data_IF_535813333385
#
_entry.id   IF_535813333385
#
_cell.length_a   1.000
_cell.length_b   1.000
_cell.length_c   1.000
_cell.angle_alpha   90.00
_cell.angle_beta   90.00
_cell.angle_gamma   90.00
#
_symmetry.space_group_name_H-M   'P 1'
#
loop_
_entity.id
_entity.type
_entity.pdbx_description
1 polymer ?
#
# COMPACT_ATOMS: atom_id res chain seq x y z
N UNK A 1 -6.45 13.56 -18.99
CA UNK A 1 -5.09 13.87 -18.95
C UNK A 1 -4.56 13.49 -16.87
N UNK A 2 -4.04 12.97 -16.55
CA UNK A 2 -3.77 12.46 -14.89
C UNK A 2 -3.56 14.15 -14.52
N UNK A 3 -4.21 14.36 -13.18
CA UNK A 3 -3.92 15.37 -12.22
C UNK A 3 -2.53 15.36 -11.43
N UNK A 4 -1.31 16.15 -11.72
CA UNK A 4 -0.72 15.91 -10.51
C UNK A 4 -1.21 16.02 -9.38
N UNK A 5 -0.79 15.34 -8.27
CA UNK A 5 -0.99 15.38 -6.81
C UNK A 5 -0.22 16.41 -5.87
N UNK A 6 0.92 16.62 -6.44
CA UNK A 6 2.28 17.63 -6.04
C UNK A 6 2.82 18.08 -6.68
N UNK A 7 3.66 19.21 -6.52
CA UNK A 7 4.61 19.70 -7.23
C UNK A 7 5.72 20.61 -6.66
N UNK A 8 7.00 19.98 -7.01
CA UNK A 8 8.50 20.58 -5.85
C UNK A 8 9.57 20.33 -6.92
N UNK A 9 10.57 19.76 -5.99
CA UNK A 9 11.90 19.71 -6.37
C UNK A 9 12.80 18.44 -5.77
N UNK A 10 13.02 17.35 -6.15
CA UNK A 10 14.17 16.30 -6.03
C UNK A 10 15.52 16.92 -5.63
N UNK A 11 15.90 16.70 -4.21
CA UNK A 11 17.36 17.67 -4.11
C UNK A 11 18.43 16.62 -3.60
N UNK A 12 19.75 16.89 -3.99
CA UNK A 12 20.46 15.58 -3.34
C UNK A 12 22.52 16.61 -3.75
N UNK A 13 22.88 17.07 -3.07
CA UNK A 13 23.75 17.72 -2.47
C UNK A 13 23.53 18.87 -3.39
N UNK A 14 23.92 19.38 -4.31
CA UNK A 14 23.61 20.73 -5.18
C UNK A 14 22.91 20.61 -6.44
N UNK A 15 22.51 19.13 -6.93
CA UNK A 15 21.36 19.08 -7.89
C UNK A 15 20.07 19.25 -7.75
N UNK A 16 19.27 20.09 -8.24
CA UNK A 16 18.15 20.21 -7.84
C UNK A 16 17.29 19.97 -9.47
N UNK A 17 16.40 18.81 -9.19
CA UNK A 17 15.27 18.18 -10.42
C UNK A 17 13.91 18.64 -9.90
N UNK A 18 13.45 19.92 -10.66
CA UNK A 18 11.82 20.21 -10.66
C UNK A 18 11.05 18.58 -11.22
N UNK A 19 10.72 18.67 -10.32
CA UNK A 19 9.04 17.28 -10.85
C UNK A 19 7.79 17.69 -10.09
N UNK A 20 6.75 16.42 -10.94
CA UNK A 20 5.59 16.52 -10.39
C UNK A 20 4.99 14.89 -9.80
N UNK A 21 4.68 14.42 -8.63
CA UNK A 21 3.84 13.37 -8.21
C UNK A 21 2.72 13.28 -8.95
N UNK A 22 2.76 11.74 -9.47
CA UNK A 22 1.21 11.33 -10.09
C UNK A 22 1.13 10.03 -9.16
N UNK A 23 0.07 9.69 -8.58
CA UNK A 23 -0.57 8.43 -7.99
C UNK A 23 -0.26 7.51 -9.20
N UNK A 24 0.54 5.91 -9.00
CA UNK A 24 1.14 4.80 -9.37
C UNK A 24 -0.02 3.78 -9.46
N UNK A 25 -1.02 4.05 -8.54
CA UNK A 25 -2.38 2.81 -8.35
C UNK A 25 -3.05 3.67 -7.81
N UNK A 26 -4.37 3.04 -8.04
CA UNK A 26 -5.61 3.42 -7.98
C UNK A 26 -6.60 2.70 -7.31
N UNK A 27 -7.24 2.65 -6.37
CA UNK A 27 -7.77 1.70 -5.50
C UNK A 27 -9.23 1.40 -6.62
N UNK A 28 -9.71 0.04 -6.86
CA UNK A 28 -10.86 -0.25 -7.70
C UNK A 28 -12.06 -1.10 -6.74
N UNK A 29 -11.61 -1.15 -5.35
CA UNK A 29 -12.68 -1.57 -4.58
C UNK A 29 -14.14 -0.95 -4.74
N UNK A 30 -15.22 -2.10 -4.75
CA UNK A 30 -16.08 -1.49 -5.02
C UNK A 30 -16.96 -0.46 -3.83
N UNK A 31 -17.34 0.46 -3.88
CA UNK A 31 -17.57 1.38 -2.61
C UNK A 31 -19.13 1.08 -2.48
N UNK A 32 -19.48 1.17 -1.21
CA UNK A 32 -21.01 0.94 -1.24
C UNK A 32 -21.40 2.19 0.01
N UNK A 33 -22.65 2.91 -0.39
CA UNK A 33 -22.93 3.87 0.43
C UNK A 33 -24.04 3.32 1.61
N UNK A 34 -24.20 4.07 2.85
CA UNK A 34 -24.98 3.28 3.31
C UNK A 34 -26.24 4.29 3.55
N UNK A 35 -27.19 3.03 3.23
CA UNK A 35 -28.45 3.91 3.20
C UNK A 35 -29.45 3.40 3.77
N UNK A 36 -30.77 3.80 4.61
CA UNK A 36 -31.91 3.26 5.37
C UNK A 36 -32.63 2.41 4.45
N UNK A 37 -32.61 1.18 5.57
CA UNK A 37 -33.32 0.07 4.59
C UNK A 37 -34.21 -0.36 4.53
N UNK A 38 -35.49 1.11 5.07
CA UNK A 38 -36.90 1.24 4.80
C UNK A 38 -37.35 2.01 3.94
N UNK A 39 -36.44 2.55 3.86
CA UNK A 39 -37.20 3.50 2.22
C UNK A 39 -35.77 3.86 1.15
N UNK A 40 -34.66 3.13 1.37
CA UNK A 40 -33.37 3.49 0.76
C UNK A 40 -32.92 4.90 1.10
N UNK A 41 -32.89 5.46 1.78
CA UNK A 41 -32.65 6.84 2.17
C UNK A 41 -30.98 6.98 2.44
N UNK A 42 -30.01 7.96 1.71
CA UNK A 42 -28.82 7.87 1.96
C UNK A 42 -28.71 8.33 3.47
N UNK A 43 -27.78 7.32 4.53
CA UNK A 43 -27.58 8.39 5.72
C UNK A 43 -26.28 9.06 5.38
N UNK A 44 -26.35 10.03 6.85
CA UNK A 44 -25.87 11.15 6.83
C UNK A 44 -25.24 11.06 8.42
N UNK A 45 -23.93 11.31 8.09
CA UNK A 45 -23.21 11.04 9.97
C UNK A 45 -22.99 12.90 10.23
N UNK A 46 -23.45 12.68 11.32
CA UNK A 46 -23.30 14.44 12.02
C UNK A 46 -22.31 14.20 13.25
N UNK A 47 -21.50 15.34 13.66
CA UNK A 47 -20.20 15.24 14.68
C UNK A 47 -21.27 15.64 15.83
N UNK A 48 -21.71 15.05 16.71
CA UNK A 48 -22.61 15.38 18.04
C UNK A 48 -20.98 15.19 19.22
N UNK A 49 -21.10 16.41 20.11
CA UNK A 49 -20.69 16.50 21.21
C UNK A 49 -21.37 15.59 22.61
N UNK A 50 -20.67 14.76 22.68
CA UNK A 50 -21.45 13.40 24.06
C UNK A 50 -21.88 14.59 25.32
N UNK A 51 -21.35 15.69 25.52
CA UNK A 51 -21.72 16.08 26.64
C UNK A 51 -22.92 17.00 26.43
N UNK A 52 -23.27 17.32 25.32
CA UNK A 52 -24.61 18.88 25.15
C UNK A 52 -25.35 17.86 23.77
N UNK A 53 -25.16 17.08 23.49
CA UNK A 53 -25.86 16.25 22.34
C UNK A 53 -26.27 17.31 21.33
N UNK A 54 -25.08 18.30 21.13
CA UNK A 54 -25.38 19.37 19.98
C UNK A 54 -24.69 18.89 19.06
N UNK A 55 -24.74 18.84 17.71
CA UNK A 55 -24.16 18.87 16.51
C UNK A 55 -22.65 20.16 16.42
N UNK A 56 -21.63 19.80 16.06
CA UNK A 56 -20.66 20.30 16.61
C UNK A 56 -20.09 21.03 14.92
N UNK A 57 -19.92 22.13 14.44
CA UNK A 57 -19.20 22.82 13.14
C UNK A 57 -18.40 22.03 13.19
N UNK A 58 -17.32 21.91 12.13
CA UNK A 58 -16.04 21.53 11.74
C UNK A 58 -15.06 22.76 12.21
N UNK A 59 -15.59 24.18 12.51
CA UNK A 59 -14.57 25.11 12.72
C UNK A 59 -14.39 24.92 14.79
N UNK A 60 -15.26 23.95 14.85
CA UNK A 60 -15.05 24.44 16.19
C UNK A 60 -14.81 22.55 17.17
N UNK A 61 -14.25 22.10 15.92
CA UNK A 61 -13.34 20.89 16.41
C UNK A 61 -12.08 20.80 16.39
N UNK A 62 -11.08 20.43 17.68
CA UNK A 62 -9.78 20.63 17.28
C UNK A 62 -9.00 19.33 17.17
N UNK A 63 -7.80 18.84 17.11
CA UNK A 63 -6.72 17.94 17.15
C UNK A 63 -6.31 17.47 19.05
N UNK A 64 -6.99 16.72 19.35
CA UNK A 64 -6.47 16.20 20.87
C UNK A 64 -5.98 14.96 20.78
N UNK A 65 -4.52 15.50 21.31
CA UNK A 65 -3.86 13.75 21.73
C UNK A 65 -3.84 13.50 22.98
N UNK A 66 -4.74 12.28 23.26
CA UNK A 66 -5.03 11.52 24.33
C UNK A 66 -3.78 11.13 25.30
N UNK A 67 -3.07 12.35 26.09
CA UNK A 67 -1.90 11.63 27.50
C UNK A 67 -2.44 10.59 28.51
N UNK A 68 -3.74 11.04 28.96
CA UNK A 68 -4.29 10.11 29.84
C UNK A 68 -5.61 10.16 29.71
N UNK A 69 -6.29 8.85 30.75
CA UNK A 69 -7.48 8.78 30.52
C UNK A 69 -8.62 10.51 30.76
N UNK A 70 -9.39 10.42 29.46
CA UNK A 70 -10.02 11.72 29.11
C UNK A 70 -8.93 12.74 29.32
N UNK A 71 -8.24 12.62 29.63
CA UNK A 71 -6.85 14.14 28.78
C UNK A 71 -6.35 14.53 28.00
N UNK A 72 -6.97 15.17 27.04
CA UNK A 72 -6.18 16.15 26.17
C UNK A 72 -5.85 17.00 25.67
N UNK A 73 -4.38 16.89 24.83
CA UNK A 73 -4.12 17.87 24.48
C UNK A 73 -4.09 18.72 23.56
N UNK A 74 -5.14 19.63 23.10
CA UNK A 74 -5.24 19.99 21.83
C UNK A 74 -4.01 20.96 21.20
N UNK A 75 -3.49 20.45 19.73
CA UNK A 75 -2.66 20.91 19.20
C UNK A 75 -3.62 21.52 18.06
N UNK A 76 -3.25 23.21 17.73
CA UNK A 76 -4.01 23.53 16.38
C UNK A 76 -2.96 23.34 15.02
N UNK A 77 -3.52 23.92 13.95
CA UNK A 77 -3.02 23.43 12.81
C UNK A 77 -1.32 23.85 12.55
N UNK A 78 -1.84 24.99 13.05
CA UNK A 78 -0.43 25.78 13.16
C UNK A 78 1.12 25.51 13.87
N UNK A 79 0.45 24.77 14.36
CA UNK A 79 1.59 24.10 15.68
C UNK A 79 1.46 22.53 14.87
N UNK A 80 1.05 21.95 14.49
CA UNK A 80 0.81 20.67 13.55
C UNK A 80 2.39 21.04 12.35
N UNK A 81 1.41 21.89 11.92
CA UNK A 81 2.22 22.24 10.46
C UNK A 81 4.01 22.80 10.95
N UNK A 82 4.62 23.58 12.07
CA UNK A 82 5.55 24.15 12.82
C UNK A 82 6.23 22.63 13.04
N UNK A 83 5.69 21.48 13.73
CA UNK A 83 6.83 20.50 13.68
C UNK A 83 6.91 19.48 12.56
N UNK A 84 6.02 19.70 11.27
CA UNK A 84 6.47 19.29 10.60
C UNK A 84 7.55 19.73 9.36
N UNK A 85 7.75 21.34 9.81
CA UNK A 85 9.15 21.97 9.36
C UNK A 85 8.46 22.35 8.02
N UNK A 86 9.89 23.63 7.20
CA UNK A 86 9.61 23.73 6.07
C UNK A 86 9.37 22.60 4.61
N UNK A 87 9.40 21.68 5.25
CA UNK A 87 9.92 20.65 4.24
C UNK A 87 8.50 20.54 3.01
N UNK A 88 7.50 21.33 2.88
CA UNK A 88 6.55 21.27 1.87
C UNK A 88 6.52 20.93 0.40
N UNK A 89 7.74 21.54 -0.29
CA UNK A 89 8.36 21.11 -2.01
C UNK A 89 9.20 20.82 -2.22
N UNK A 90 9.63 20.43 -1.01
CA UNK A 90 11.50 19.41 -1.38
C UNK A 90 11.42 17.55 -0.55
N UNK A 91 11.97 16.93 -2.11
CA UNK A 91 12.01 15.61 -1.57
C UNK A 91 13.78 15.51 -1.27
N UNK A 92 14.11 15.42 -0.18
CA UNK A 92 15.64 15.59 0.06
C UNK A 92 16.34 14.08 0.15
N UNK A 93 16.63 14.07 -1.08
CA UNK A 93 17.86 12.95 -1.07
C UNK A 93 19.37 12.97 -0.39
N UNK A 94 19.08 11.72 0.84
CA UNK A 94 20.52 12.06 1.87
C UNK A 94 21.47 10.90 1.02
N UNK A 95 20.93 9.33 0.68
CA UNK A 95 21.45 8.74 0.06
C UNK A 95 21.27 8.14 -0.67
N UNK A 96 22.18 7.28 -1.32
CA UNK A 96 21.93 5.70 -2.31
C UNK A 96 22.54 4.75 -2.02
N UNK A 97 21.36 3.90 -2.44
CA UNK A 97 21.71 2.36 -1.89
C UNK A 97 21.36 1.28 -2.96
N UNK A 98 21.75 0.12 -2.66
CA UNK A 98 21.34 -1.07 -3.68
C UNK A 98 19.61 -0.55 -3.56
N UNK A 99 18.90 -1.15 -4.86
CA UNK A 99 17.55 -0.96 -4.52
C UNK A 99 17.00 -2.22 -4.35
N UNK A 100 17.99 -3.73 -4.51
CA UNK A 100 17.63 -4.95 -3.93
C UNK A 100 17.43 -5.05 -2.28
N UNK A 101 18.59 -4.02 -1.39
CA UNK A 101 18.70 -4.45 -0.43
C UNK A 101 17.57 -3.91 0.44
N UNK A 102 16.38 -3.08 0.17
CA UNK A 102 15.14 -2.62 0.67
C UNK A 102 14.39 -3.44 0.40
N UNK A 103 14.26 -4.43 1.81
CA UNK A 103 12.89 -5.11 1.49
C UNK A 103 11.57 -4.88 1.45
N UNK A 104 11.11 -5.29 0.55
CA UNK A 104 9.60 -5.54 0.20
C UNK A 104 8.66 -4.52 1.36
N UNK A 105 8.79 -5.53 2.89
CA UNK A 105 8.12 -4.36 3.56
C UNK A 105 7.69 -3.29 3.81
N UNK A 106 9.09 -2.53 4.10
CA UNK A 106 9.27 -1.38 3.78
C UNK A 106 8.50 0.03 2.83
N UNK A 107 7.76 -0.78 1.82
CA UNK A 107 7.08 -0.44 1.03
C UNK A 107 5.76 0.03 1.14
N UNK A 108 4.90 1.55 1.15
CA UNK A 108 4.09 1.32 1.51
C UNK A 108 3.17 2.33 -0.08
N UNK A 109 3.50 3.22 -0.43
CA UNK A 109 2.57 3.69 -1.97
C UNK A 109 3.54 4.25 -2.98
N UNK A 110 3.33 4.11 -3.90
CA UNK A 110 4.09 4.54 -5.17
C UNK A 110 3.37 5.19 -5.72
N UNK A 111 4.41 5.95 -6.09
CA UNK A 111 4.00 7.67 -7.07
C UNK A 111 4.62 7.45 -8.45
N UNK A 112 4.24 8.02 -9.35
CA UNK A 112 5.07 8.50 -11.03
C UNK A 112 5.57 9.35 -10.63
N UNK A 113 7.32 10.29 -10.97
CA UNK A 113 7.68 11.44 -11.15
C UNK A 113 8.10 11.45 -12.52
N UNK A 114 7.18 12.67 -12.76
CA UNK A 114 7.32 13.22 -14.10
C UNK A 114 8.38 14.97 -13.99
N UNK A 115 9.09 14.86 -14.68
CA UNK A 115 9.26 16.23 -14.94
C UNK A 115 9.04 17.67 -14.84
N UNK A 116 9.26 18.51 -14.60
CA UNK A 116 8.74 20.33 -14.50
C UNK A 116 9.83 21.21 -15.23
N UNK A 117 9.21 21.16 -16.25
CA UNK A 117 10.97 21.71 -17.00
C UNK A 117 11.96 21.81 -16.79
N UNK A 118 12.64 20.49 -16.68
CA UNK A 118 13.71 20.47 -16.92
C UNK A 118 13.95 18.52 -16.73
N UNK A 119 13.46 18.51 -18.37
CA UNK A 119 14.10 17.09 -18.88
C UNK A 119 14.93 16.49 -18.66
N UNK A 120 15.96 17.42 -19.47
CA UNK A 120 17.40 16.93 -19.18
C UNK A 120 17.90 16.40 -18.03
N UNK A 121 17.70 17.17 -17.13
CA UNK A 121 17.84 16.38 -15.68
C UNK A 121 17.93 15.38 -15.09
N UNK A 122 16.17 15.58 -15.25
CA UNK A 122 15.30 14.47 -15.12
C UNK A 122 15.78 12.88 -15.45
N UNK A 123 16.37 13.08 -17.15
CA UNK A 123 16.60 12.12 -17.76
C UNK A 123 18.05 11.54 -17.48
N UNK A 124 18.86 12.35 -17.32
CA UNK A 124 20.18 12.76 -16.58
C UNK A 124 19.95 11.30 -14.84
N UNK A 125 19.24 11.84 -14.50
CA UNK A 125 18.84 11.16 -13.02
C UNK A 125 18.82 9.80 -13.33
N UNK A 126 17.72 9.67 -14.08
CA UNK A 126 16.81 8.41 -14.38
C UNK A 126 17.61 7.21 -15.25
N UNK A 127 18.72 7.89 -15.63
CA UNK A 127 19.71 6.59 -16.59
C UNK A 127 20.57 6.68 -15.10
N UNK A 128 21.11 7.45 -14.80
CA UNK A 128 22.28 6.60 -13.53
C UNK A 128 21.56 6.10 -12.59
N UNK A 129 20.38 6.25 -12.15
CA UNK A 129 19.49 5.11 -10.93
C UNK A 129 19.24 3.69 -12.13
N UNK A 130 18.59 3.89 -13.19
CA UNK A 130 18.67 2.24 -13.96
C UNK A 130 19.93 1.86 -14.23
N UNK A 131 21.32 2.59 -14.56
CA UNK A 131 22.11 2.07 -14.38
C UNK A 131 22.91 1.18 -13.28
N UNK A 132 23.37 2.10 -12.37
CA UNK A 132 23.73 1.65 -11.30
C UNK A 132 23.00 0.69 -10.18
N UNK A 133 21.38 0.46 -10.82
CA UNK A 133 20.41 -0.54 -9.87
C UNK A 133 20.23 -0.06 -8.50
N UNK A 134 20.29 1.70 -8.16
CA UNK A 134 20.43 2.04 -6.93
C UNK A 134 18.69 2.91 -6.28
N UNK A 135 18.49 2.88 -5.46
CA UNK A 135 16.96 3.92 -5.20
C UNK A 135 18.07 4.33 -4.46
N UNK A 136 17.25 6.03 -4.44
CA UNK A 136 17.71 7.42 -3.60
C UNK A 136 16.87 7.06 -2.35
N UNK A 137 17.74 7.53 -1.06
CA UNK A 137 16.76 7.34 0.26
C UNK A 137 16.81 8.79 0.45
N UNK A 138 15.42 8.86 1.14
CA UNK A 138 15.21 10.18 1.48
C UNK A 138 13.81 10.65 2.26
N UNK A 139 13.50 12.26 2.12
CA UNK A 139 12.81 12.32 3.67
C UNK A 139 11.69 13.58 2.64
N UNK A 140 10.44 13.27 2.63
CA UNK A 140 9.40 14.08 1.79
C UNK A 140 8.54 14.65 2.93
N UNK A 141 8.44 15.77 3.19
CA UNK A 141 6.99 16.28 3.46
C UNK A 141 5.71 16.51 2.69
N UNK A 142 4.67 16.16 3.06
CA UNK A 142 3.18 16.00 3.05
C UNK A 142 2.38 15.61 3.43
N UNK A 143 1.39 16.84 3.31
CA UNK A 143 0.03 16.98 4.04
C UNK A 143 0.05 16.66 5.77
N UNK A 144 1.73 17.19 5.98
CA UNK A 144 2.24 17.54 7.27
C UNK A 144 2.40 16.67 8.10
N UNK A 145 3.15 15.68 7.37
CA UNK A 145 3.52 14.12 7.54
C UNK A 145 4.88 14.30 6.65
N UNK A 146 5.59 13.97 7.48
CA UNK A 146 7.26 13.53 6.93
C UNK A 146 6.72 11.84 6.50
N UNK A 147 8.06 11.73 5.37
CA UNK A 147 7.45 10.31 5.02
C UNK A 147 9.26 9.84 4.88
N UNK A 148 9.54 8.68 5.15
CA UNK A 148 10.81 8.56 4.33
C UNK A 148 10.42 8.13 3.03
N UNK A 149 11.28 8.27 2.36
CA UNK A 149 11.29 7.61 0.87
C UNK A 149 12.34 6.80 0.32
N UNK A 150 11.76 5.82 -1.13
CA UNK A 150 12.55 5.93 -2.34
C UNK A 150 12.73 6.33 -3.42
N UNK A 151 13.09 6.80 -4.17
CA UNK A 151 13.10 7.35 -5.84
C UNK A 151 14.31 6.68 -6.53
N UNK A 152 13.46 5.78 -7.24
CA UNK A 152 14.34 4.63 -8.03
C UNK A 152 14.03 5.35 -9.68
N UNK A 153 14.67 4.52 -10.76
CA UNK A 153 13.98 4.08 -11.86
C UNK A 153 13.26 2.99 -12.07
N UNK A 154 12.13 2.91 -12.60
CA UNK A 154 10.90 2.23 -13.14
C UNK A 154 10.87 2.17 -14.97
N UNK A 155 11.27 0.95 -15.43
CA UNK A 155 11.10 1.06 -16.41
C UNK A 155 12.02 2.27 -17.21
N UNK A 156 11.14 3.23 -17.74
CA UNK A 156 11.16 4.23 -18.67
C UNK A 156 11.15 5.66 -17.92
N UNK A 157 10.33 5.52 -16.27
CA UNK A 157 10.57 6.28 -15.51
C UNK A 157 10.62 6.73 -14.26
N UNK A 158 11.01 7.57 -13.32
CA UNK A 158 11.09 7.90 -12.39
C UNK A 158 9.96 6.92 -11.14
N UNK A 159 10.26 6.44 -10.05
CA UNK A 159 9.10 5.99 -8.95
C UNK A 159 9.53 6.51 -7.82
N UNK A 160 8.70 7.12 -7.20
CA UNK A 160 9.00 7.38 -5.81
C UNK A 160 8.31 6.61 -4.79
N UNK A 161 8.49 6.20 -3.91
CA UNK A 161 7.55 5.21 -2.88
C UNK A 161 8.37 5.62 -1.21
N UNK A 162 6.83 6.10 -0.70
CA UNK A 162 7.13 5.95 0.90
C UNK A 162 7.47 5.02 1.53
N UNK A 163 8.57 4.75 2.36
CA UNK A 163 8.78 3.56 3.05
C UNK A 163 8.15 3.79 4.35
N UNK A 164 8.23 2.75 5.20
CA UNK A 164 7.79 2.61 6.33
C UNK A 164 8.88 3.13 7.18
N UNK A 165 9.24 3.70 8.43
CA UNK A 165 10.09 3.70 9.29
C UNK A 165 10.71 2.21 10.08
N UNK A 166 11.67 2.21 10.64
CA UNK A 166 11.83 1.06 11.04
C UNK A 166 10.82 0.59 12.56
N UNK A 167 10.93 1.36 13.17
CA UNK A 167 9.63 1.22 14.42
C UNK A 167 7.62 0.81 13.97
N UNK A 168 7.63 1.35 12.40
CA UNK A 168 6.47 0.55 11.88
C UNK A 168 6.09 -0.74 11.37
N UNK A 169 7.38 -1.58 11.54
CA UNK A 169 7.83 -2.93 11.16
C UNK A 169 7.25 -3.50 12.38
N UNK A 170 6.22 -4.38 12.64
CA UNK A 170 6.32 -5.63 13.61
C UNK A 170 7.84 -6.69 14.03
N UNK A 171 8.31 -6.30 14.44
CA UNK A 171 9.53 -7.45 14.91
C UNK A 171 8.40 -8.91 14.51
N UNK A 172 9.30 -10.14 13.52
CA UNK A 172 8.87 -11.44 13.63
C UNK A 172 9.18 -12.47 15.04
N UNK A 173 10.09 -11.73 15.90
CA UNK A 173 10.31 -12.42 17.06
C UNK A 173 9.39 -12.06 18.22
N UNK A 174 8.20 -10.63 18.07
CA UNK A 174 7.55 -10.61 19.38
C UNK A 174 5.99 -11.35 19.06
N UNK A 175 5.73 -12.16 17.88
CA UNK A 175 5.01 -12.88 17.55
C UNK A 175 5.03 -14.55 17.40
N UNK A 176 3.67 -15.09 17.80
CA UNK A 176 3.51 -16.09 17.99
C UNK A 176 3.69 -17.30 16.56
N UNK A 177 4.70 -17.01 16.27
CA UNK A 177 5.33 -17.73 14.32
C UNK A 177 5.75 -19.31 14.54
N UNK A 178 5.81 -19.98 14.36
CA UNK A 178 6.11 -21.40 14.25
C UNK A 178 7.45 -21.56 13.81
N UNK A 179 8.32 -20.77 14.26
CA UNK A 179 9.80 -20.52 14.45
C UNK A 179 10.53 -22.07 14.96
N UNK A 180 10.27 -22.99 15.43
CA UNK A 180 10.83 -24.13 15.59
C UNK A 180 10.00 -25.17 15.87
N UNK A 181 9.99 -26.10 14.34
CA UNK A 181 9.78 -26.90 14.20
C UNK A 181 11.20 -28.26 14.09
N UNK A 182 11.20 -29.71 14.23
CA UNK A 182 11.72 -30.75 13.92
C UNK A 182 12.20 -30.42 12.12
N UNK A 183 13.31 -30.22 11.65
CA UNK A 183 14.01 -30.54 10.39
C UNK A 183 12.94 -31.47 9.29
N UNK A 184 12.06 -30.90 8.18
CA UNK A 184 11.32 -31.78 7.58
C UNK A 184 11.78 -32.96 7.08
N UNK A 185 11.41 -34.55 7.06
CA UNK A 185 12.35 -35.38 6.52
C UNK A 185 12.77 -35.33 5.05
N UNK A 186 13.93 -35.69 4.49
CA UNK A 186 14.54 -35.31 3.22
C UNK A 186 14.15 -35.31 2.00
N UNK A 187 12.90 -36.62 2.15
CA UNK A 187 12.00 -36.91 1.25
C UNK A 187 11.13 -35.95 0.73
N UNK A 188 10.56 -35.61 2.16
CA UNK A 188 9.48 -34.63 1.92
C UNK A 188 9.91 -32.95 1.55
N UNK A 189 10.97 -32.90 2.11
CA UNK A 189 11.83 -31.71 1.33
C UNK A 189 12.04 -31.61 -0.07
N UNK A 190 12.80 -32.93 -0.83
CA UNK A 190 12.93 -33.17 -2.28
C UNK A 190 11.03 -32.85 -3.11
N UNK A 191 10.43 -33.76 -2.67
CA UNK A 191 9.22 -33.65 -3.02
C UNK A 191 8.42 -32.18 -2.77
N UNK A 192 8.24 -31.68 -2.08
CA UNK A 192 8.10 -29.85 -2.40
C UNK A 192 8.89 -29.35 -3.01
N UNK A 193 10.04 -29.23 -2.85
CA UNK A 193 11.02 -28.40 -3.77
C UNK A 193 10.16 -28.87 -5.60
N UNK A 194 10.18 -30.38 -5.60
CA UNK A 194 10.02 -30.73 -7.34
C UNK A 194 8.76 -30.00 -7.32
N UNK A 195 7.84 -30.38 -6.43
CA UNK A 195 5.98 -29.49 -6.74
C UNK A 195 6.73 -27.85 -6.85
N UNK A 196 6.97 -27.04 -6.45
CA UNK A 196 7.37 -25.68 -6.36
C UNK A 196 8.02 -25.43 -7.83
N UNK A 197 8.97 -26.54 -8.21
CA UNK A 197 9.84 -26.24 -9.81
C UNK A 197 8.90 -26.34 -10.72
N UNK A 198 7.93 -27.40 -10.47
CA UNK A 198 7.23 -27.85 -11.45
C UNK A 198 5.85 -26.69 -11.32
N UNK A 199 5.59 -25.86 -11.04
CA UNK A 199 4.37 -25.00 -10.44
C UNK A 199 5.05 -23.57 -11.18
N UNK A 200 6.73 -23.40 -11.18
CA UNK A 200 7.66 -22.06 -11.47
C UNK A 200 7.36 -21.53 -12.87
N UNK A 201 6.65 -20.69 -12.71
CA UNK A 201 5.91 -19.39 -14.22
C UNK A 201 6.60 -18.02 -13.76
N UNK A 202 6.55 -17.80 -14.97
CA UNK A 202 6.94 -15.87 -14.73
C UNK A 202 5.76 -15.33 -14.14
N UNK A 203 6.08 -14.26 -13.37
CA UNK A 203 4.95 -13.71 -13.00
C UNK A 203 4.59 -12.65 -14.01
N UNK A 204 3.50 -12.55 -14.18
CA UNK A 204 2.42 -11.85 -15.53
C UNK A 204 0.85 -11.38 -14.89
N UNK A 205 1.43 -9.99 -14.48
CA UNK A 205 0.13 -9.75 -13.60
C UNK A 205 -1.11 -9.35 -14.43
N UNK A 206 -1.05 -9.80 -15.61
CA UNK A 206 -2.74 -9.71 -16.10
C UNK A 206 -3.46 -10.95 -16.57
N UNK A 207 -2.73 -12.37 -15.94
CA UNK A 207 -3.27 -13.42 -15.60
C UNK A 207 -4.41 -13.47 -14.10
N UNK A 208 -3.84 -12.29 -13.40
CA UNK A 208 -4.56 -12.37 -11.77
C UNK A 208 -6.06 -11.05 -12.22
N UNK A 209 -7.05 -11.74 -12.05
CA UNK A 209 -8.03 -11.03 -11.88
C UNK A 209 -9.11 -10.61 -10.72
N UNK A 210 -9.17 -9.09 -9.93
CA UNK A 210 -10.08 -9.73 -9.09
C UNK A 210 -11.40 -9.97 -9.18
N UNK A 211 -11.61 -11.59 -8.69
CA UNK A 211 -12.75 -12.43 -8.84
C UNK A 211 -13.81 -11.88 -8.18
N UNK A 212 -13.39 -11.38 -6.40
CA UNK A 212 -14.32 -10.40 -5.91
C UNK A 212 -15.18 -9.42 -6.32
N UNK A 213 -14.35 -8.64 -7.07
CA UNK A 213 -15.14 -7.25 -7.60
C UNK A 213 -15.80 -7.95 -8.46
N UNK A 214 -15.48 -8.45 -9.62
CA UNK A 214 -16.40 -8.82 -10.36
C UNK A 214 -17.40 -9.93 -10.15
N UNK A 215 -18.04 -10.42 -8.75
CA UNK A 215 -18.81 -11.14 -8.58
C UNK A 215 -19.74 -10.31 -7.83
N UNK A 216 -19.05 -9.18 -6.85
CA UNK A 216 -19.70 -8.43 -6.16
C UNK A 216 -20.71 -7.37 -7.78
N UNK A 217 -19.76 -6.83 -8.87
CA UNK A 217 -20.50 -6.04 -9.60
C UNK A 217 -21.78 -6.93 -10.17
N UNK A 218 -21.71 -8.24 -10.65
CA UNK A 218 -22.54 -8.67 -11.35
C UNK A 218 -23.61 -9.33 -10.33
N UNK A 219 -23.36 -9.23 -8.91
CA UNK A 219 -24.87 -9.15 -8.00
C UNK A 219 -25.19 -8.06 -8.13
N UNK A 220 -24.64 -6.87 -8.37
CA UNK A 220 -25.14 -5.45 -8.11
C UNK A 220 -26.14 -5.50 -9.61
N UNK A 221 -25.66 -5.88 -10.52
CA UNK A 221 -26.15 -5.80 -12.15
C UNK A 221 -27.93 -7.21 -12.05
N UNK A 222 -27.69 -8.31 -11.50
CA UNK A 222 -28.49 -9.17 -11.48
C UNK A 222 -29.60 -8.29 -10.33
N UNK A 223 -29.23 -8.04 -8.92
CA UNK A 223 -30.45 -7.30 -7.83
C UNK A 223 -30.71 -5.94 -8.82
N UNK A 224 -30.48 -4.98 -9.37
CA UNK A 224 -30.65 -3.51 -10.19
C UNK A 224 -31.45 -4.47 -11.22
N UNK A 225 -31.73 -5.57 -11.87
CA UNK A 225 -32.75 -6.28 -12.28
C UNK A 225 -33.97 -6.87 -12.43
N UNK A 226 -34.04 -7.11 -10.89
CA UNK A 226 -34.78 -7.53 -10.54
C UNK A 226 -34.30 -8.97 -10.31
N UNK A 227 -33.58 -9.81 -10.87
CA UNK A 227 -33.20 -10.82 -10.25
C UNK A 227 -33.04 -12.15 -9.14
N UNK A 228 -33.87 -12.87 -8.71
CA UNK A 228 -33.37 -13.28 -7.65
C UNK A 228 -32.03 -13.78 -7.95
N UNK A 229 -31.53 -14.35 -6.80
CA UNK A 229 -29.72 -14.62 -6.29
C UNK A 229 -30.11 -15.81 -5.61
N UNK A 230 -29.06 -17.03 -5.78
CA UNK A 230 -29.10 -17.63 -5.28
C UNK A 230 -27.96 -17.76 -4.76
N UNK A 231 -27.26 -17.93 -3.14
CA UNK A 231 -26.38 -17.51 -2.25
C UNK A 231 -25.93 -18.95 -2.32
N UNK A 232 -25.47 -19.73 -2.73
CA UNK A 232 -24.71 -20.75 -2.29
C UNK A 232 -23.16 -20.88 -1.89
N UNK A 233 -22.99 -21.54 -0.80
CA UNK A 233 -21.47 -21.11 -0.08
C UNK A 233 -20.70 -22.11 -0.71
N UNK A 234 -19.30 -21.18 -1.19
CA UNK A 234 -18.49 -22.52 -1.44
C UNK A 234 -17.97 -23.17 -0.22
N UNK A 235 -18.42 -24.21 -0.80
CA UNK A 235 -17.19 -25.36 -0.03
C UNK A 235 -15.54 -25.12 0.52
N UNK A 236 -15.30 -25.52 1.65
CA UNK A 236 -14.31 -25.27 2.02
C UNK A 236 -13.03 -26.59 1.79
N UNK A 237 -12.28 -26.48 0.60
CA UNK A 237 -11.61 -27.29 0.71
C UNK A 237 -11.01 -28.11 1.69
N UNK A 238 -11.34 -29.51 1.75
CA UNK A 238 -10.76 -30.50 3.02
C UNK A 238 -9.30 -30.87 2.85
N UNK A 239 -8.68 -30.39 4.20
CA UNK A 239 -7.24 -30.49 4.03
C UNK A 239 -7.25 -31.74 4.97
N UNK A 240 -5.88 -32.60 4.15
CA UNK A 240 -5.46 -33.78 4.15
C UNK A 240 -4.35 -33.95 5.39
N UNK A 241 -5.07 -34.96 6.33
CA UNK A 241 -3.95 -35.12 7.50
C UNK A 241 -2.54 -36.09 6.92
N UNK A 242 -2.54 -36.18 5.86
CA UNK A 242 -1.08 -37.14 5.24
C UNK A 242 -0.79 -35.87 4.20
N UNK A 243 0.10 -35.01 4.65
CA UNK A 243 1.04 -34.32 3.84
C UNK A 243 1.69 -35.11 2.96
N UNK A 244 2.57 -36.61 2.74
CA UNK A 244 3.41 -37.32 1.69
C UNK A 244 2.02 -37.45 1.07
N UNK A 245 1.02 -38.09 0.96
CA UNK A 245 0.04 -38.72 0.19
C UNK A 245 -0.67 -37.25 -0.28
N UNK A 246 -0.60 -35.83 -0.13
CA UNK A 246 -1.23 -34.61 -1.03
C UNK A 246 -0.11 -34.51 -1.58
N UNK A 247 1.12 -34.62 -0.95
CA UNK A 247 2.11 -34.22 -2.12
C UNK A 247 2.62 -35.43 -3.23
N UNK A 248 2.06 -36.44 -3.06
CA UNK A 248 2.15 -37.41 -4.54
C UNK A 248 1.20 -37.33 -5.09
N UNK A 249 -0.30 -37.03 -4.73
CA UNK A 249 -1.16 -36.67 -5.63
C UNK A 249 -1.28 -35.70 -6.47
N UNK A 250 -0.76 -34.63 -5.89
CA UNK A 250 -0.30 -33.44 -6.54
C UNK A 250 0.48 -33.51 -7.70
N UNK A 251 1.85 -34.32 -7.43
CA UNK A 251 2.03 -34.28 -8.23
C UNK A 251 1.84 -35.20 -9.52
N UNK A 252 1.26 -36.33 -9.41
CA UNK A 252 -0.07 -37.37 -10.16
C UNK A 252 -0.83 -36.26 -10.87
N UNK A 253 -1.62 -35.33 -10.88
CA UNK A 253 -2.18 -35.21 -11.42
C UNK A 253 -2.09 -33.74 -12.19
N UNK A 254 -0.80 -33.95 -12.29
CA UNK A 254 -0.43 -33.00 -13.39
C UNK A 254 0.77 -33.57 -14.86
N UNK A 255 0.98 -35.05 -14.86
CA UNK A 255 1.74 -35.94 -15.26
C UNK A 255 0.78 -35.65 -17.26
#
# INVERSE_FOLDING_TARGET
>A
MARSIWNGTVTFGMVNVPVKLYTATESKTVRFQEVHLKDGARIEHRRICPKDEREIPMKEIAKGFEIDEDKYVVLDDDEIKAAAGDGGKLIHLEEFVDAAEIDPIFFEKTYYVGSRDAEDVYRLLLEALRRTGRAGIGRFTFHDREYLVALRALDDVLALHTLRFHDEVVDAGDLELPTGGGKPAKRELQMAGRLVEMLHEEFDPERYEDTYRNSVLDLIKRKAAGKEIDLTAQEEPEHGDDLAAVLEASLGSRS
#
